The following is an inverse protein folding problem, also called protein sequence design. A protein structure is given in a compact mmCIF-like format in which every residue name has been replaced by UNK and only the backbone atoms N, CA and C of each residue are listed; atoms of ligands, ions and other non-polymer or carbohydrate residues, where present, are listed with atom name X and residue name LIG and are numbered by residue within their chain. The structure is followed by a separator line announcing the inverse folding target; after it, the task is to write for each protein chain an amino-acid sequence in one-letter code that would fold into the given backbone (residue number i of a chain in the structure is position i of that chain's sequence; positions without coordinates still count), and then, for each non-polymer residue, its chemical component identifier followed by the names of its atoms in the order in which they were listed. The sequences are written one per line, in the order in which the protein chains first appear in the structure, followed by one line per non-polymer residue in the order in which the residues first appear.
data_IF_998906368788
#
_entry.id   IF_998906368788
#
_cell.length_a   1.000
_cell.length_b   1.000
_cell.length_c   1.000
_cell.angle_alpha   90.00
_cell.angle_beta   90.00
_cell.angle_gamma   90.00
#
_symmetry.space_group_name_H-M   'P 1'
#
loop_
_entity.id
_entity.type
_entity.pdbx_description
1 polymer ?
#
# COMPACT_ATOMS: atom_id res chain seq x y z
N UNK A 1 -11.73 -39.17 -10.39
CA UNK A 1 -10.93 -39.08 -9.28
C UNK A 1 -10.43 -37.45 -8.83
N UNK A 2 -11.37 -36.37 -9.20
CA UNK A 2 -11.20 -34.97 -9.38
C UNK A 2 -10.34 -34.29 -8.74
N UNK A 3 -9.29 -34.16 -8.69
CA UNK A 3 -8.46 -33.04 -7.67
C UNK A 3 -8.66 -31.90 -7.73
N UNK A 4 -10.04 -31.05 -8.13
CA UNK A 4 -10.26 -29.57 -8.04
C UNK A 4 -10.94 -29.65 -6.61
N UNK A 5 -10.57 -29.77 -5.76
CA UNK A 5 -11.04 -29.04 -4.38
C UNK A 5 -11.04 -27.74 -4.62
N UNK A 6 -12.68 -26.89 -4.68
CA UNK A 6 -13.35 -25.53 -5.16
C UNK A 6 -12.59 -24.82 -4.17
N UNK A 7 -12.37 -23.75 -4.69
CA UNK A 7 -12.20 -22.56 -3.98
C UNK A 7 -12.70 -22.17 -3.10
N UNK A 8 -14.12 -22.74 -2.86
CA UNK A 8 -14.91 -22.27 -1.96
C UNK A 8 -14.89 -22.97 -1.06
N UNK A 9 -14.82 -24.42 -0.92
CA UNK A 9 -14.58 -25.38 0.36
C UNK A 9 -13.22 -24.71 0.98
N UNK A 10 -12.15 -24.03 0.68
CA UNK A 10 -11.20 -24.13 1.64
C UNK A 10 -11.69 -22.44 2.16
N UNK A 11 -11.74 -22.02 3.22
CA UNK A 11 -12.76 -20.90 3.53
C UNK A 11 -11.21 -19.88 4.18
N UNK A 12 -10.14 -20.23 4.73
CA UNK A 12 -9.19 -19.55 4.75
C UNK A 12 -8.61 -18.93 3.41
N UNK A 13 -8.00 -19.23 2.41
CA UNK A 13 -8.27 -19.05 0.83
C UNK A 13 -8.77 -17.86 0.45
N UNK A 14 -10.32 -18.30 0.94
CA UNK A 14 -11.70 -17.08 0.56
C UNK A 14 -11.66 -16.24 1.36
N UNK A 15 -10.93 -16.35 2.46
CA UNK A 15 -11.30 -15.16 3.61
C UNK A 15 -9.93 -14.50 2.94
N UNK A 16 -8.74 -14.78 2.62
CA UNK A 16 -7.61 -14.11 2.00
C UNK A 16 -7.76 -13.41 1.06
N UNK A 17 -8.48 -14.00 -0.47
CA UNK A 17 -8.52 -13.92 -1.21
C UNK A 17 -9.46 -12.00 -0.94
N UNK A 18 -10.92 -12.25 -0.21
CA UNK A 18 -11.64 -10.71 0.28
C UNK A 18 -10.83 -10.11 0.74
N UNK A 19 -9.81 -10.33 1.57
CA UNK A 19 -9.08 -9.15 2.23
C UNK A 19 -7.58 -8.93 0.63
N UNK A 20 -7.53 -9.82 0.16
CA UNK A 20 -6.35 -8.86 -0.96
C UNK A 20 -7.22 -8.34 -2.14
N UNK A 21 -8.90 -8.26 -1.92
CA UNK A 21 -9.98 -7.60 -3.11
C UNK A 21 -10.13 -6.15 -2.32
N UNK A 22 -10.09 -6.41 -0.98
CA UNK A 22 -10.24 -5.02 -0.45
C UNK A 22 -9.49 -3.62 -1.18
N UNK A 23 -10.99 -2.50 -1.37
CA UNK A 23 -10.02 -1.58 -1.82
C UNK A 23 -9.38 -0.42 -0.95
N UNK A 24 -8.75 0.33 -1.73
CA UNK A 24 -7.64 1.17 -1.13
C UNK A 24 -8.15 2.43 -1.38
N UNK A 25 -8.55 3.72 -0.22
CA UNK A 25 -8.76 5.17 -1.00
C UNK A 25 -7.54 6.03 -1.52
N UNK A 26 -7.68 6.39 -2.75
CA UNK A 26 -6.10 6.83 -3.41
C UNK A 26 -6.02 7.95 -2.52
N UNK A 27 -4.47 8.50 -2.28
CA UNK A 27 -4.37 9.72 -1.84
C UNK A 27 -3.66 10.50 -2.67
N UNK A 28 -4.25 11.73 -2.61
CA UNK A 28 -3.67 13.04 -3.33
C UNK A 28 -2.63 13.44 -2.81
N UNK A 29 -1.65 14.16 -4.01
CA UNK A 29 -0.53 15.05 -3.97
C UNK A 29 -0.94 16.06 -3.25
N UNK A 30 -0.41 16.88 -2.76
CA UNK A 30 -0.75 18.35 -1.90
C UNK A 30 -0.15 19.20 -2.68
N UNK A 31 0.50 19.78 -3.56
CA UNK A 31 0.62 20.80 -4.65
C UNK A 31 -0.42 20.84 -5.41
N UNK A 32 -0.76 20.17 -6.46
CA UNK A 32 -1.56 19.83 -7.46
C UNK A 32 -3.00 19.12 -7.19
N UNK A 33 -2.69 17.75 -6.37
CA UNK A 33 -4.30 17.52 -5.58
C UNK A 33 -4.16 16.51 -6.54
N UNK A 34 -3.35 15.57 -7.21
CA UNK A 34 -3.15 14.47 -8.36
C UNK A 34 -2.82 13.22 -7.94
N UNK A 35 -3.05 12.68 -8.57
CA UNK A 35 -3.04 10.79 -7.95
C UNK A 35 -1.79 10.21 -9.04
N UNK A 36 -0.93 9.35 -8.13
CA UNK A 36 -0.02 9.01 -9.06
C UNK A 36 -0.51 7.47 -9.35
N UNK A 37 -0.12 8.21 -11.32
CA UNK A 37 -1.03 6.61 -12.00
C UNK A 37 -0.54 4.86 -11.03
N UNK A 38 0.38 4.46 -10.84
CA UNK A 38 0.54 3.44 -10.36
C UNK A 38 0.31 3.35 -8.83
N UNK A 39 -0.49 4.59 -7.82
CA UNK A 39 -1.20 4.31 -6.88
C UNK A 39 -1.64 3.03 -6.52
N UNK A 40 -1.85 2.15 -5.43
CA UNK A 40 -2.52 1.03 -5.40
C UNK A 40 -4.23 1.25 -5.43
N UNK A 41 -5.00 0.21 -6.37
CA UNK A 41 -6.45 0.63 -6.06
C UNK A 41 -6.97 -0.61 -4.91
N UNK A 42 -6.13 -1.70 -5.10
CA UNK A 42 -6.47 -2.95 -3.38
C UNK A 42 -5.45 -3.44 -2.96
N UNK A 43 -5.77 -4.14 -1.98
CA UNK A 43 -4.45 -4.41 -1.23
C UNK A 43 -3.63 -5.49 -1.50
N UNK A 44 -4.42 -6.25 -2.88
CA UNK A 44 -3.80 -7.03 -3.60
C UNK A 44 -2.71 -6.26 -5.04
N UNK A 45 -3.05 -5.20 -5.30
CA UNK A 45 -2.22 -4.62 -6.16
C UNK A 45 -1.13 -3.32 -4.89
N UNK A 46 -1.23 -3.75 -4.11
CA UNK A 46 -0.10 -2.95 -3.54
C UNK A 46 0.84 -3.91 -3.07
N UNK A 47 0.34 -5.01 -3.05
CA UNK A 47 1.67 -6.62 -2.55
C UNK A 47 2.18 -6.73 -4.19
N UNK A 48 2.25 -6.41 -4.95
CA UNK A 48 2.66 -6.51 -6.57
C UNK A 48 3.43 -5.19 -7.06
N UNK A 49 3.43 -3.84 -6.20
CA UNK A 49 4.45 -2.64 -6.19
C UNK A 49 6.04 -3.63 -6.78
N UNK A 50 6.15 -3.25 -7.96
CA UNK A 50 7.44 -3.50 -7.97
C UNK A 50 8.48 -2.17 -7.29
N UNK A 51 9.66 -2.72 -7.45
CA UNK A 51 10.37 -1.90 -6.71
C UNK A 51 10.20 -0.15 -7.40
N UNK A 52 10.40 -0.52 -8.66
CA UNK A 52 10.45 0.97 -9.29
C UNK A 52 9.53 1.71 -9.62
N UNK A 53 8.24 1.23 -8.94
CA UNK A 53 6.04 1.99 -8.64
C UNK A 53 6.84 2.09 -7.41
N UNK A 54 7.28 1.89 -6.39
CA UNK A 54 7.66 2.36 -5.22
C UNK A 54 8.38 3.83 -5.10
N UNK A 55 9.73 3.25 -5.45
CA UNK A 55 10.98 4.51 -6.07
C UNK A 55 9.88 5.58 -6.74
N UNK A 56 9.07 5.48 -7.67
CA UNK A 56 7.82 6.73 -8.44
C UNK A 56 7.14 6.75 -7.32
N UNK A 57 6.43 6.68 -6.55
CA UNK A 57 5.27 6.97 -5.89
C UNK A 57 6.07 7.66 -4.91
N UNK A 58 7.06 7.20 -4.11
CA UNK A 58 7.78 7.91 -2.94
C UNK A 58 8.19 9.39 -3.66
N UNK A 59 8.88 9.60 -4.70
CA UNK A 59 9.25 10.61 -5.37
C UNK A 59 8.10 11.14 -5.47
N UNK A 60 6.70 11.02 -6.34
CA UNK A 60 5.78 12.08 -6.64
C UNK A 60 5.29 12.52 -5.21
N UNK A 61 5.13 11.52 -3.59
CA UNK A 61 4.60 12.19 -2.62
C UNK A 61 5.72 12.40 -1.91
N UNK A 62 6.69 13.28 -2.83
CA UNK A 62 7.96 13.87 -1.61
C UNK A 62 8.82 12.88 -0.89
N UNK A 63 8.49 11.69 -0.42
CA UNK A 63 8.88 11.30 0.15
C UNK A 63 10.11 10.36 0.09
N UNK A 64 11.12 10.28 -1.30
CA UNK A 64 12.05 9.95 -1.47
C UNK A 64 13.10 11.25 -1.19
N UNK A 65 12.46 12.46 -1.77
CA UNK A 65 13.29 13.26 -2.12
C UNK A 65 12.38 14.83 -1.50
N UNK A 66 12.56 15.06 0.30
CA UNK A 66 11.85 15.55 0.86
C UNK A 66 11.91 17.32 0.72
N UNK A 67 10.49 17.40 0.82
CA UNK A 67 11.18 19.28 0.65
C UNK A 67 10.20 19.76 1.84
N UNK A 68 9.33 20.76 1.18
CA UNK A 68 8.39 22.11 2.27
C UNK A 68 7.05 21.29 2.17
N UNK A 69 6.67 19.96 1.63
CA UNK A 69 5.18 19.79 1.39
C UNK A 69 5.35 18.40 2.24
N UNK A 70 6.36 17.28 2.25
CA UNK A 70 6.43 16.09 2.82
C UNK A 70 5.82 15.83 4.22
N UNK A 71 6.20 17.20 5.38
CA UNK A 71 5.29 17.17 6.70
C UNK A 71 3.65 17.02 6.56
N UNK A 72 2.94 17.89 5.46
CA UNK A 72 1.52 17.92 5.12
C UNK A 72 1.18 16.35 5.18
N UNK A 73 1.35 15.34 4.78
CA UNK A 73 0.89 14.52 4.40
C UNK A 73 0.43 13.62 5.84
N UNK A 74 -0.20 13.07 6.18
CA UNK A 74 -0.50 12.44 7.67
C UNK A 74 0.24 11.47 8.59
N UNK A 75 1.11 11.02 7.73
CA UNK A 75 1.85 10.00 8.05
C UNK A 75 3.36 9.83 7.21
N UNK A 76 4.37 11.16 7.14
CA UNK A 76 5.30 11.04 6.35
C UNK A 76 6.45 10.32 6.73
N UNK A 77 7.08 9.37 5.64
CA UNK A 77 7.92 8.45 5.80
C UNK A 77 9.17 8.95 6.03
N UNK A 78 9.97 8.62 6.98
CA UNK A 78 11.15 8.90 7.37
C UNK A 78 12.05 7.59 7.18
N UNK A 79 13.62 8.61 6.65
CA UNK A 79 14.52 7.96 6.05
C UNK A 79 14.38 7.29 4.96
N UNK A 80 13.69 7.77 3.84
CA UNK A 80 13.72 6.48 2.45
C UNK A 80 15.53 6.66 2.04
N UNK A 81 15.42 5.47 1.80
CA UNK A 81 16.34 5.10 1.45
C UNK A 81 16.95 3.98 -0.29
N UNK A 82 16.92 4.33 -1.35
CA UNK A 82 16.75 3.60 -2.46
C UNK A 82 17.62 2.25 -2.49
N UNK A 83 18.63 2.23 -1.43
CA UNK A 83 19.35 0.76 -1.45
C UNK A 83 18.53 -0.26 -0.07
N UNK A 84 17.72 0.26 -0.16
CA UNK A 84 16.72 -0.21 1.39
C UNK A 84 16.18 -1.70 0.72
N UNK A 85 15.92 -2.69 1.60
CA UNK A 85 15.28 -4.03 0.71
C UNK A 85 13.72 -3.68 0.96
N UNK A 86 13.49 -4.14 -0.59
CA UNK A 86 11.95 -4.18 -1.07
C UNK A 86 11.01 -3.85 -0.10
N UNK A 87 10.75 -4.66 0.80
CA UNK A 87 9.93 -5.66 2.06
C UNK A 87 10.04 -4.64 2.79
N UNK A 88 11.13 -3.45 3.09
CA UNK A 88 11.13 -2.03 3.85
C UNK A 88 10.35 -0.92 3.25
N UNK A 89 10.52 -1.02 1.78
CA UNK A 89 10.05 -0.05 0.77
C UNK A 89 8.81 -0.45 1.02
N UNK A 90 8.31 -1.69 1.10
CA UNK A 90 6.77 -2.02 1.13
C UNK A 90 5.98 -1.23 2.61
N UNK A 91 7.01 -2.21 3.52
CA UNK A 91 6.09 -1.37 4.89
C UNK A 91 6.29 -0.18 5.26
N UNK A 92 7.17 0.77 5.04
CA UNK A 92 7.16 2.21 4.51
C UNK A 92 6.02 2.90 3.92
N UNK A 93 6.17 2.39 3.11
CA UNK A 93 4.68 2.58 1.80
C UNK A 93 3.18 2.32 2.46
N UNK A 94 3.48 0.90 2.82
CA UNK A 94 1.91 0.85 3.55
C UNK A 94 1.52 1.62 4.68
N UNK A 95 2.76 1.88 5.73
CA UNK A 95 2.29 2.61 6.77
C UNK A 95 1.43 4.19 6.45
N UNK A 96 2.72 4.87 5.06
CA UNK A 96 2.06 6.12 4.78
C UNK A 96 0.79 6.42 4.15
N UNK A 97 0.26 5.18 3.58
CA UNK A 97 -1.17 4.86 2.84
C UNK A 97 -2.00 4.35 3.36
N UNK A 98 -1.62 4.49 4.99
CA UNK A 98 -2.49 4.37 6.13
C UNK A 98 -2.98 2.73 5.98
N UNK A 99 -2.20 1.74 5.79
CA UNK A 99 -1.89 0.16 5.95
C UNK A 99 -1.41 -0.09 7.00
N UNK A 100 -2.03 -0.98 7.92
CA UNK A 100 -0.61 -1.46 9.33
C UNK A 100 -0.99 -2.81 9.09
N UNK A 101 0.35 -3.45 9.48
CA UNK A 101 0.35 -4.71 9.59
C UNK A 101 0.72 -5.03 10.88
N UNK A 102 -0.03 -5.84 10.92
CA UNK A 102 -0.25 -6.48 12.36
C UNK A 102 0.14 -7.59 12.73
N UNK A 103 1.32 -7.98 13.24
CA UNK A 103 1.88 -9.95 13.18
C UNK A 103 1.35 -10.38 11.78
N UNK A 104 2.05 -10.23 10.56
CA UNK A 104 1.78 -10.39 9.36
C UNK A 104 0.51 -10.50 8.94
N UNK A 105 -0.38 -10.03 9.45
CA UNK A 105 -1.93 -10.21 9.52
C UNK A 105 -2.62 -8.87 9.29
N UNK A 106 -3.27 -8.31 7.65
CA UNK A 106 -3.56 -6.81 7.99
C UNK A 106 -4.63 -7.06 8.26
N UNK A 107 -5.22 -5.81 9.53
CA UNK A 107 -6.12 -5.62 9.78
C UNK A 107 -6.84 -4.47 9.31
N UNK A 108 -8.07 -4.33 8.82
CA UNK A 108 -9.39 -3.02 8.35
C UNK A 108 -9.49 -2.48 9.59
N UNK A 109 -8.94 -1.16 9.07
CA UNK A 109 -9.87 -0.06 9.87
C UNK A 109 -11.34 0.36 8.94
N UNK A 110 -11.76 0.43 10.03
CA UNK A 110 -13.19 1.11 9.77
C UNK A 110 -13.18 2.58 9.92
N UNK A 111 -13.47 2.99 8.40
CA UNK A 111 -13.64 4.13 8.29
C UNK A 111 -12.38 5.42 9.01
N UNK A 112 -11.47 5.73 8.35
CA UNK A 112 -10.94 7.07 8.41
C UNK A 112 -11.19 7.81 6.47
N UNK A 113 -12.41 8.77 6.86
CA UNK A 113 -12.30 9.39 6.13
C UNK A 113 -11.87 10.84 6.08
N UNK A 114 -11.03 10.75 5.28
CA UNK A 114 -10.45 12.18 4.64
C UNK A 114 -11.76 13.50 4.33
#
# INVERSE_FOLDING_TARGET
MNKYHSIYENHALADKLRQMASPLAPLVEVEYGTVHPAFPSTLLQFWLLTNEQLESIAEFYHQKTPNSFTNLYPYPIRNWDPDMPMEEKLRKMGEFIGIRFCDSRIVKIAGAYF
#
